data_IF_471550848885
#
_entry.id   IF_471550848885
#
_cell.length_a   1.000
_cell.length_b   1.000
_cell.length_c   1.000
_cell.angle_alpha   90.00
_cell.angle_beta   90.00
_cell.angle_gamma   90.00
#
_symmetry.space_group_name_H-M   'P 1'
#
loop_
_entity.id
_entity.type
_entity.pdbx_description
1 polymer ?
#
# COMPACT_ATOMS: atom_id res chain seq x y z
N UNK A 1 -15.11 5.01 1.48
CA UNK A 1 -15.49 4.16 0.96
C UNK A 1 -16.17 3.76 2.56
N UNK A 2 -15.62 2.38 2.85
CA UNK A 2 -16.04 2.03 4.07
C UNK A 2 -16.91 3.38 5.10
N UNK A 3 -16.14 3.97 5.58
CA UNK A 3 -16.67 4.98 6.71
C UNK A 3 -17.59 5.43 6.35
N UNK A 4 -18.32 5.64 4.31
CA UNK A 4 -19.28 6.50 4.61
C UNK A 4 -20.37 5.21 4.10
N UNK A 5 -20.27 4.57 4.09
CA UNK A 5 -21.50 3.16 3.90
C UNK A 5 -21.93 2.80 2.78
N UNK A 6 -21.30 3.77 1.85
CA UNK A 6 -21.80 3.28 0.04
C UNK A 6 -20.68 2.50 -0.54
N UNK A 7 -21.11 0.90 -1.09
CA UNK A 7 -20.69 0.54 -1.86
C UNK A 7 -21.16 0.52 -3.41
N UNK A 8 -20.20 0.85 -4.07
CA UNK A 8 -20.68 1.24 -5.34
C UNK A 8 -20.91 0.19 -6.24
N UNK A 9 -21.09 -1.14 -5.64
CA UNK A 9 -20.71 -2.51 -6.36
C UNK A 9 -21.92 -3.26 -5.66
N UNK A 10 -22.97 -3.96 -6.81
CA UNK A 10 -23.93 -4.61 -6.42
C UNK A 10 -23.59 -6.29 -6.97
N UNK A 11 -22.81 -6.31 -7.47
CA UNK A 11 -22.34 -7.90 -7.90
C UNK A 11 -21.56 -8.43 -6.42
N UNK A 12 -22.30 -10.35 -6.44
CA UNK A 12 -21.89 -10.70 -4.93
C UNK A 12 -20.08 -10.61 -5.01
N UNK A 13 -19.56 -11.17 -3.88
CA UNK A 13 -18.24 -10.95 -4.02
C UNK A 13 -18.18 -11.39 -2.63
N UNK A 14 -16.60 -13.08 -2.51
CA UNK A 14 -16.77 -13.00 -1.22
C UNK A 14 -15.67 -12.19 -0.17
N UNK A 15 -15.07 -11.14 -1.03
CA UNK A 15 -14.15 -9.98 0.27
C UNK A 15 -14.18 -8.89 -0.64
N UNK A 16 -14.46 -7.91 -0.39
CA UNK A 16 -13.82 -6.44 -1.32
C UNK A 16 -12.71 -6.25 -0.26
N UNK A 17 -11.45 -4.93 -0.76
CA UNK A 17 -10.63 -4.09 0.26
C UNK A 17 -10.98 -3.15 -1.12
N UNK A 18 -10.06 -1.88 -0.31
CA UNK A 18 -9.86 -0.77 -0.94
C UNK A 18 -8.42 -0.63 -1.02
N UNK A 19 -7.14 -0.37 -2.09
CA UNK A 19 -5.96 -0.84 -1.42
C UNK A 19 -6.04 0.75 -2.10
N UNK A 20 -5.21 1.58 -2.13
CA UNK A 20 -4.27 2.80 -2.94
C UNK A 20 -5.49 3.51 -3.54
N UNK A 21 -7.05 3.41 -2.79
CA UNK A 21 -7.96 4.00 -3.40
C UNK A 21 -8.10 5.54 -2.75
N UNK A 22 -8.23 6.81 -2.83
CA UNK A 22 -8.57 7.63 -2.98
C UNK A 22 -10.23 8.35 -2.73
N UNK A 23 -10.84 8.68 -1.81
CA UNK A 23 -11.98 9.47 -1.62
C UNK A 23 -11.91 11.23 -1.53
N UNK A 24 -12.44 11.41 -2.88
CA UNK A 24 -12.77 12.75 -3.06
C UNK A 24 -13.85 13.28 -2.36
N UNK A 25 -13.76 14.24 -1.79
CA UNK A 25 -15.53 14.80 -1.45
C UNK A 25 -15.16 15.58 -2.11
N UNK A 26 -16.16 16.06 -3.12
CA UNK A 26 -16.81 16.78 -4.31
C UNK A 26 -17.97 17.42 -3.55
N UNK A 27 -17.59 18.96 -3.66
CA UNK A 27 -18.69 19.37 -3.07
C UNK A 27 -19.38 20.25 -4.48
N UNK A 28 -20.99 20.50 -4.11
CA UNK A 28 -21.74 20.78 -5.14
C UNK A 28 -22.45 21.58 -5.16
N UNK A 29 -21.57 23.04 -5.64
CA UNK A 29 -22.39 24.43 -5.17
C UNK A 29 -24.10 24.29 -4.89
N UNK A 30 -24.21 24.64 -3.33
CA UNK A 30 -25.99 24.84 -3.63
C UNK A 30 -25.69 26.49 -2.78
N UNK A 31 -26.34 27.53 -3.48
CA UNK A 31 -26.47 28.46 -2.84
C UNK A 31 -27.98 28.29 -2.45
N UNK A 32 -28.62 29.10 -1.15
CA UNK A 32 -29.86 30.02 -0.96
C UNK A 32 -30.45 30.86 -1.33
N UNK A 33 -31.61 30.91 -2.12
CA UNK A 33 -32.26 32.13 -3.09
C UNK A 33 -33.68 32.06 -2.52
N UNK A 34 -33.67 33.09 -2.10
CA UNK A 34 -35.72 33.29 -2.29
C UNK A 34 -36.58 32.50 -1.10
N UNK A 35 -35.50 31.65 -0.16
CA UNK A 35 -36.13 30.64 0.58
C UNK A 35 -35.58 29.55 0.19
N UNK A 36 -35.13 29.17 -1.43
CA UNK A 36 -34.73 27.80 -1.86
C UNK A 36 -33.27 27.71 -1.98
N UNK A 37 -32.99 26.28 -2.02
CA UNK A 37 -31.65 25.31 -1.98
C UNK A 37 -31.98 25.34 -3.51
N UNK A 38 -31.23 26.23 -4.08
CA UNK A 38 -30.62 26.15 -5.88
C UNK A 38 -29.62 25.53 -6.03
N UNK A 39 -29.37 24.90 -7.43
CA UNK A 39 -27.76 24.82 -7.86
C UNK A 39 -27.54 25.86 -8.82
N UNK A 40 -26.53 26.12 -7.76
CA UNK A 40 -25.88 27.47 -8.26
C UNK A 40 -25.41 27.81 -9.58
N UNK A 41 -24.81 26.60 -10.14
CA UNK A 41 -24.34 26.36 -11.71
C UNK A 41 -25.83 26.68 -12.45
N UNK A 42 -26.36 26.05 -12.50
CA UNK A 42 -27.86 25.86 -13.18
C UNK A 42 -28.37 26.62 -12.90
N UNK A 43 -28.49 27.48 -11.70
CA UNK A 43 -30.27 28.80 -11.65
C UNK A 43 -30.68 27.99 -11.15
N UNK A 44 -31.28 26.15 -10.81
CA UNK A 44 -32.73 25.70 -11.05
C UNK A 44 -32.74 25.56 -9.43
N UNK A 45 -34.13 25.22 -9.24
CA UNK A 45 -34.02 24.94 -7.64
C UNK A 45 -34.10 23.63 -7.13
N UNK A 46 -33.22 23.10 -6.30
CA UNK A 46 -33.01 21.80 -5.65
C UNK A 46 -34.33 21.60 -4.70
N UNK A 47 -34.78 22.30 -3.75
CA UNK A 47 -36.09 22.22 -2.85
C UNK A 47 -36.26 23.63 -1.81
N UNK A 48 -36.98 23.39 -0.98
CA UNK A 48 -37.56 24.82 0.28
C UNK A 48 -36.14 24.36 0.82
N UNK A 49 -35.77 25.69 1.58
CA UNK A 49 -34.76 25.77 2.37
C UNK A 49 -34.93 24.96 3.91
N UNK A 50 -36.55 25.39 3.76
CA UNK A 50 -36.74 25.23 5.92
C UNK A 50 -36.82 23.69 5.07
N UNK A 51 -36.91 22.57 4.05
CA UNK A 51 -36.46 21.52 4.30
C UNK A 51 -35.38 21.02 4.66
N UNK A 52 -34.45 21.47 4.30
CA UNK A 52 -32.89 20.98 3.83
C UNK A 52 -32.43 21.39 5.06
N UNK A 53 -32.70 22.63 5.89
CA UNK A 53 -32.45 22.89 7.57
C UNK A 53 -32.95 21.48 8.41
N UNK A 54 -34.15 20.97 8.29
CA UNK A 54 -34.45 20.10 8.92
C UNK A 54 -33.82 18.65 8.44
N UNK A 55 -33.05 18.35 7.18
CA UNK A 55 -32.35 17.34 6.68
C UNK A 55 -31.18 17.43 7.17
N UNK A 56 -30.42 18.18 7.14
CA UNK A 56 -28.77 18.91 6.88
C UNK A 56 -28.47 18.35 8.81
N UNK A 57 -27.64 17.46 8.15
CA UNK A 57 -26.98 16.63 9.78
C UNK A 57 -25.91 18.57 10.09
N UNK A 58 -25.56 18.30 11.27
CA UNK A 58 -25.21 19.34 12.37
C UNK A 58 -24.06 19.85 11.06
N UNK A 59 -24.12 21.01 11.09
CA UNK A 59 -22.75 21.42 10.17
C UNK A 59 -21.72 21.31 10.77
N UNK A 60 -20.56 20.59 10.33
CA UNK A 60 -19.68 20.16 10.90
C UNK A 60 -18.59 21.14 9.75
N UNK A 61 -18.68 22.18 10.33
CA UNK A 61 -16.85 22.73 10.18
C UNK A 61 -15.70 22.13 10.36
N UNK A 62 -15.23 21.24 9.74
CA UNK A 62 -13.76 20.76 9.95
C UNK A 62 -13.07 22.07 10.12
N UNK A 63 -12.16 21.79 11.36
CA UNK A 63 -11.17 22.81 11.86
C UNK A 63 -9.87 21.81 10.78
N UNK A 64 -9.79 22.57 9.31
CA UNK A 64 -9.02 21.45 8.83
C UNK A 64 -7.42 22.79 8.37
N UNK A 65 -6.82 22.38 9.26
CA UNK A 65 -5.45 23.23 9.39
C UNK A 65 -4.46 22.79 8.35
N UNK A 66 -4.71 23.57 6.45
CA UNK A 66 -3.38 22.86 5.98
C UNK A 66 -2.02 22.93 6.74
N UNK A 67 -1.35 21.90 7.55
CA UNK A 67 -0.29 22.05 7.63
C UNK A 67 0.59 22.35 6.57
N UNK A 68 2.13 23.08 6.51
CA UNK A 68 3.43 22.48 5.60
C UNK A 68 4.40 22.52 6.43
N UNK A 69 5.50 21.69 6.20
CA UNK A 69 6.26 20.66 6.59
C UNK A 69 7.40 21.19 6.03
N UNK A 70 8.65 21.74 6.43
CA UNK A 70 9.57 22.09 5.17
C UNK A 70 10.09 20.59 4.95
N UNK A 71 10.40 20.13 3.65
CA UNK A 71 10.68 19.11 2.91
C UNK A 71 12.49 19.37 3.43
N UNK A 72 13.09 19.01 4.45
CA UNK A 72 14.31 19.59 5.39
C UNK A 72 14.17 18.37 6.12
N UNK A 73 15.85 17.80 6.56
CA UNK A 73 15.87 16.91 6.84
C UNK A 73 16.09 17.33 8.60
N UNK A 74 15.04 16.57 9.70
CA UNK A 74 15.34 17.16 10.63
C UNK A 74 16.39 16.47 11.79
N UNK A 75 17.55 15.59 10.79
CA UNK A 75 18.94 14.87 11.68
C UNK A 75 20.16 16.20 11.01
N UNK A 76 19.74 16.47 9.68
CA UNK A 76 21.19 17.15 8.97
C UNK A 76 20.88 17.88 8.16
N UNK A 77 19.62 18.80 7.83
CA UNK A 77 19.15 19.99 7.21
C UNK A 77 19.45 19.78 5.90
N UNK A 78 19.53 18.60 5.30
CA UNK A 78 19.53 18.61 3.68
C UNK A 78 17.75 18.24 3.42
N UNK A 79 17.82 18.55 1.92
CA UNK A 79 16.41 18.57 1.16
C UNK A 79 15.83 16.69 1.15
N UNK A 80 14.75 16.33 1.90
CA UNK A 80 14.21 15.58 1.31
C UNK A 80 13.48 14.81 0.26
N UNK A 81 14.25 14.18 -0.41
CA UNK A 81 13.50 13.69 -1.12
C UNK A 81 12.15 12.80 -1.47
N UNK A 82 11.18 12.94 -2.09
CA UNK A 82 9.95 12.97 -2.12
C UNK A 82 9.06 13.23 -3.77
N UNK A 83 8.20 12.87 -3.88
CA UNK A 83 7.30 13.01 -5.17
C UNK A 83 5.59 13.31 -4.46
N UNK A 84 5.09 13.67 -4.82
CA UNK A 84 3.17 13.70 -5.17
C UNK A 84 2.89 12.15 -4.40
N UNK A 85 1.88 12.23 -3.37
CA UNK A 85 1.50 11.42 -2.66
C UNK A 85 2.55 10.31 -1.84
N UNK A 86 4.07 10.33 -1.79
CA UNK A 86 4.94 10.12 -0.90
C UNK A 86 4.44 10.01 0.59
N UNK A 87 4.44 8.70 1.09
CA UNK A 87 4.32 8.86 2.81
C UNK A 87 5.77 8.84 3.30
N UNK A 88 6.61 8.47 3.15
CA UNK A 88 7.99 8.51 3.49
C UNK A 88 8.99 9.36 2.29
N UNK A 89 9.53 10.09 3.38
CA UNK A 89 10.17 11.18 2.83
C UNK A 89 11.86 10.70 2.93
N UNK A 90 12.79 10.43 2.05
CA UNK A 90 14.18 9.93 2.16
C UNK A 90 15.30 11.55 1.95
N UNK A 91 16.16 11.10 2.90
CA UNK A 91 17.28 11.95 2.49
C UNK A 91 18.41 11.14 2.38
N UNK A 92 19.17 11.73 1.02
CA UNK A 92 20.03 11.45 0.23
C UNK A 92 21.49 11.67 1.38
N UNK A 93 21.85 12.42 2.19
CA UNK A 93 23.14 13.06 2.79
C UNK A 93 23.46 11.97 3.89
N UNK A 94 21.96 12.00 4.66
CA UNK A 94 22.44 11.02 6.05
C UNK A 94 21.87 9.81 5.93
N UNK A 95 21.19 9.70 4.84
CA UNK A 95 20.37 8.06 4.49
C UNK A 95 19.53 7.61 5.15
N UNK A 96 18.78 8.38 5.89
CA UNK A 96 17.55 8.34 7.03
C UNK A 96 16.36 8.34 6.08
N UNK A 97 15.12 7.55 6.90
CA UNK A 97 13.64 8.03 6.10
C UNK A 97 13.12 8.59 7.36
N UNK A 98 11.79 9.39 6.63
CA UNK A 98 10.91 10.14 7.63
C UNK A 98 9.59 9.88 7.00
N UNK A 99 8.98 9.34 8.04
CA UNK A 99 7.22 9.20 7.98
C UNK A 99 6.43 10.09 8.31
N UNK A 100 5.47 11.21 7.51
CA UNK A 100 5.17 12.07 8.06
C UNK A 100 3.71 11.45 8.91
N UNK A 101 3.75 11.71 10.16
CA UNK A 101 2.77 12.04 11.54
C UNK A 101 2.26 12.98 11.21
N UNK A 102 1.14 12.98 12.67
CA UNK A 102 0.18 13.76 13.15
C UNK A 102 0.76 15.23 13.35
N UNK A 103 2.07 15.35 13.81
CA UNK A 103 2.74 16.61 14.92
C UNK A 103 4.31 17.24 13.68
N UNK A 104 4.57 16.06 13.00
CA UNK A 104 5.89 16.72 11.73
C UNK A 104 6.38 15.15 10.85
N UNK A 105 7.81 15.06 11.32
CA UNK A 105 8.29 13.86 10.63
C UNK A 105 8.63 13.19 11.82
N UNK A 106 8.41 11.82 11.81
CA UNK A 106 9.44 10.69 12.67
C UNK A 106 9.85 10.03 11.77
N UNK A 107 11.03 9.84 12.44
CA UNK A 107 12.51 8.90 11.94
C UNK A 107 11.39 7.90 11.48
N UNK A 108 11.73 6.93 10.78
CA UNK A 108 11.61 5.18 10.72
C UNK A 108 12.67 4.58 9.88
N UNK A 109 12.46 3.62 10.03
CA UNK A 109 13.51 2.52 9.88
C UNK A 109 12.95 1.81 8.21
N UNK A 110 14.05 1.72 7.79
CA UNK A 110 13.94 1.19 6.54
C UNK A 110 15.41 0.17 6.21
N UNK A 111 15.12 -0.82 5.03
CA UNK A 111 16.09 -1.81 4.71
C UNK A 111 16.41 -2.15 3.34
N UNK A 112 17.51 -2.43 2.86
CA UNK A 112 17.78 -2.43 1.45
C UNK A 112 18.30 -4.13 1.14
N UNK A 113 17.61 -4.49 0.45
CA UNK A 113 18.26 -5.71 -0.70
C UNK A 113 19.68 -5.48 -0.52
N UNK A 114 20.63 -5.76 -0.91
CA UNK A 114 22.11 -5.33 -1.34
C UNK A 114 22.15 -5.80 -2.93
N UNK A 115 22.69 -5.18 -3.43
CA UNK A 115 23.32 -5.61 -4.92
C UNK A 115 24.24 -5.00 -5.50
N UNK A 116 25.39 -5.69 -5.44
CA UNK A 116 26.64 -5.21 -5.72
C UNK A 116 26.91 -4.82 -7.14
N UNK A 117 26.12 -5.31 -8.14
CA UNK A 117 26.28 -5.23 -9.92
C UNK A 117 26.63 -4.42 -10.19
N UNK A 118 26.54 -2.53 -9.45
CA UNK A 118 26.96 -1.74 -9.69
C UNK A 118 26.20 -0.74 -11.10
N UNK A 119 25.74 -1.91 -11.58
CA UNK A 119 24.38 -1.31 -12.88
C UNK A 119 23.19 -0.36 -12.07
N UNK A 120 23.12 0.55 -12.58
CA UNK A 120 21.81 1.68 -12.48
C UNK A 120 20.09 0.70 -11.99
N UNK A 121 20.19 1.07 -10.89
CA UNK A 121 19.15 -0.17 -9.90
C UNK A 121 17.91 1.19 -9.50
N UNK A 122 16.71 0.70 -9.76
CA UNK A 122 15.28 1.15 -9.32
C UNK A 122 14.82 0.26 -8.04
N UNK A 123 15.13 0.95 -6.69
CA UNK A 123 14.71 0.89 -5.63
C UNK A 123 13.12 0.28 -5.15
N UNK A 124 12.57 -0.37 -5.66
CA UNK A 124 11.32 -0.83 -5.39
C UNK A 124 10.89 -1.01 -3.85
N UNK A 125 9.69 -0.17 -3.02
CA UNK A 125 9.59 -0.72 -1.86
C UNK A 125 8.55 -1.56 -1.85
N UNK A 126 9.25 -2.43 -1.24
CA UNK A 126 8.31 -3.64 -0.38
C UNK A 126 7.76 -3.37 1.58
N UNK A 127 6.56 -3.42 1.97
CA UNK A 127 5.94 -4.06 3.08
C UNK A 127 6.65 -5.26 3.36
N UNK A 128 7.70 -5.49 4.18
CA UNK A 128 7.92 -7.18 5.07
C UNK A 128 6.70 -7.16 6.34
N UNK A 129 5.99 -7.78 5.91
CA UNK A 129 4.62 -7.99 6.70
C UNK A 129 5.03 -9.66 7.85
N UNK A 130 4.64 -9.16 9.13
CA UNK A 130 4.70 -10.46 9.73
C UNK A 130 2.92 -10.63 10.10
N UNK A 131 1.97 -11.04 9.84
CA UNK A 131 0.73 -11.14 10.16
C UNK A 131 0.29 -12.29 11.02
N UNK A 132 -0.53 -12.69 11.72
CA UNK A 132 -1.61 -13.89 12.28
C UNK A 132 -2.11 -13.98 11.12
N UNK A 133 -2.75 -14.88 10.74
CA UNK A 133 -3.81 -15.70 9.90
C UNK A 133 -5.50 -16.12 10.91
N UNK A 134 -6.40 -15.96 10.87
CA UNK A 134 -7.02 -16.40 11.76
C UNK A 134 -7.77 -17.96 10.80
N UNK A 135 -7.23 -19.11 11.77
CA UNK A 135 -7.72 -20.53 11.23
C UNK A 135 -7.00 -21.16 9.70
N UNK A 136 -5.96 -20.26 9.32
CA UNK A 136 -4.74 -20.77 8.76
C UNK A 136 -3.50 -20.49 9.85
N UNK A 137 -2.71 -21.85 9.66
CA UNK A 137 -1.51 -21.22 10.05
C UNK A 137 -0.43 -21.07 9.38
N UNK A 138 0.41 -20.15 8.94
CA UNK A 138 0.71 -18.92 8.55
C UNK A 138 1.91 -18.45 9.16
N UNK A 139 2.61 -19.04 10.38
CA UNK A 139 3.64 -18.24 10.98
C UNK A 139 5.17 -19.14 10.17
N UNK A 140 5.43 -20.02 9.76
CA UNK A 140 6.66 -20.64 9.10
C UNK A 140 6.51 -20.47 8.15
N UNK A 141 7.82 -20.42 6.82
CA UNK A 141 8.10 -20.73 5.38
C UNK A 141 7.40 -22.22 5.57
N UNK A 142 7.49 -23.50 6.21
CA UNK A 142 7.09 -24.60 6.07
C UNK A 142 5.36 -24.42 5.74
N UNK A 143 4.78 -24.00 6.79
CA UNK A 143 3.38 -23.41 6.45
C UNK A 143 2.74 -22.92 5.16
N UNK A 144 3.70 -21.94 4.56
CA UNK A 144 3.15 -21.25 3.56
C UNK A 144 3.44 -22.02 2.51
N UNK A 145 3.97 -23.07 2.59
CA UNK A 145 4.62 -24.13 1.36
C UNK A 145 3.81 -25.62 1.17
N UNK A 146 2.92 -25.96 2.44
CA UNK A 146 1.83 -26.35 2.47
C UNK A 146 0.59 -26.01 2.36
N UNK A 147 0.50 -24.57 2.57
CA UNK A 147 -0.72 -24.17 2.06
C UNK A 147 -1.15 -23.67 0.99
N UNK A 148 0.33 -23.30 -0.24
CA UNK A 148 0.21 -23.30 -1.53
C UNK A 148 0.36 -24.69 -2.06
N UNK A 149 0.54 -25.51 -1.63
CA UNK A 149 0.98 -26.97 -2.09
C UNK A 149 2.64 -26.78 -3.38
N UNK A 150 3.42 -25.72 -2.70
CA UNK A 150 4.37 -25.51 -3.59
C UNK A 150 5.10 -27.21 -3.54
N UNK A 151 5.81 -27.51 -5.36
CA UNK A 151 6.27 -28.41 -5.43
C UNK A 151 8.17 -28.48 -4.85
N UNK A 152 8.03 -29.31 -3.22
CA UNK A 152 9.18 -29.12 -3.19
C UNK A 152 8.74 -29.87 -1.16
N UNK A 153 10.17 -30.45 -0.73
CA UNK A 153 10.31 -30.94 0.72
C UNK A 153 9.97 -29.83 1.75
N UNK A 154 9.71 -30.01 2.39
CA UNK A 154 9.60 -29.47 3.96
C UNK A 154 11.00 -30.07 4.66
N UNK A 155 12.13 -28.77 4.87
CA UNK A 155 12.63 -29.48 5.61
C UNK A 155 12.54 -28.59 7.51
N UNK A 156 13.31 -29.32 8.08
CA UNK A 156 13.62 -28.85 9.46
C UNK A 156 13.87 -26.91 9.51
N UNK A 157 14.91 -26.62 8.63
CA UNK A 157 15.39 -25.01 8.46
C UNK A 157 14.06 -24.43 8.04
N UNK A 158 12.82 -24.73 7.66
CA UNK A 158 11.67 -24.03 7.15
C UNK A 158 10.43 -24.11 8.27
N UNK A 159 10.60 -25.16 8.96
CA UNK A 159 9.67 -24.98 10.27
C UNK A 159 10.13 -24.26 11.26
N UNK A 160 11.70 -23.68 11.26
CA UNK A 160 11.99 -23.08 12.16
C UNK A 160 12.08 -21.27 11.64
N UNK A 161 11.87 -21.57 10.00
CA UNK A 161 11.88 -19.89 9.37
C UNK A 161 10.65 -19.42 9.63
N UNK A 162 10.65 -18.26 10.63
CA UNK A 162 9.78 -17.19 10.64
C UNK A 162 8.96 -16.88 8.78
N UNK A 163 7.61 -16.68 8.53
CA UNK A 163 6.88 -16.40 7.04
C UNK A 163 6.80 -14.69 7.45
N UNK A 164 6.74 -14.62 6.15
CA UNK A 164 6.81 -13.23 5.78
C UNK A 164 6.01 -13.05 4.66
N UNK A 165 4.71 -12.27 4.63
CA UNK A 165 4.35 -11.80 3.44
C UNK A 165 5.25 -10.22 3.16
N UNK A 166 5.05 -10.13 1.46
CA UNK A 166 6.17 -9.10 0.65
C UNK A 166 4.82 -8.47 -0.10
N UNK A 167 4.62 -7.25 0.81
CA UNK A 167 3.53 -6.63 -0.38
C UNK A 167 4.10 -5.28 -1.03
N UNK A 168 3.47 -4.50 -1.97
CA UNK A 168 4.16 -3.54 -2.81
C UNK A 168 4.06 -2.49 -2.00
N UNK A 169 4.80 -1.73 -1.68
CA UNK A 169 4.17 0.01 -0.74
C UNK A 169 4.12 0.96 -1.70
N UNK A 170 3.58 0.43 -2.73
CA UNK A 170 3.87 1.89 -3.74
C UNK A 170 2.10 1.43 -4.77
N UNK A 171 1.50 2.11 -4.96
CA UNK A 171 0.21 2.04 -6.23
C UNK A 171 0.47 1.82 -7.25
N UNK A 172 0.05 0.53 -7.78
CA UNK A 172 0.24 -0.09 -9.16
C UNK A 172 -1.46 -1.03 -9.43
N UNK A 173 -1.62 -1.20 -11.17
CA UNK A 173 -2.53 -1.50 -11.21
C UNK A 173 -2.95 -3.24 -10.24
N UNK A 174 -4.34 -3.72 -9.86
CA UNK A 174 -4.04 -4.99 -8.83
C UNK A 174 -3.98 -6.53 -9.63
N UNK A 175 -4.18 -6.21 -10.65
CA UNK A 175 -2.74 -7.80 -11.15
C UNK A 175 -1.74 -7.71 -11.50
N UNK A 176 -1.08 -6.38 -11.51
CA UNK A 176 0.69 -6.56 -11.23
C UNK A 176 0.79 -6.71 -9.57
N UNK A 177 0.03 -5.50 -9.05
CA UNK A 177 0.02 -5.79 -6.88
C UNK A 177 0.03 -7.31 -6.88
N UNK A 178 -1.16 -8.45 -7.03
CA UNK A 178 -0.96 -9.26 -6.38
C UNK A 178 -0.29 -10.36 -7.11
N UNK A 179 0.35 -10.07 -7.63
CA UNK A 179 1.42 -10.80 -9.21
C UNK A 179 2.76 -10.65 -8.36
N UNK A 180 2.87 -9.08 -7.72
CA UNK A 180 3.68 -9.12 -7.15
C UNK A 180 4.25 -9.85 -5.67
N UNK A 181 2.85 -9.06 -4.60
CA UNK A 181 2.51 -10.29 -3.65
C UNK A 181 3.25 -11.44 -3.50
N UNK A 182 2.61 -12.42 -4.87
CA UNK A 182 3.05 -13.91 -4.58
C UNK A 182 4.36 -13.81 -5.29
N UNK A 183 4.93 -13.27 -6.18
CA UNK A 183 6.03 -13.69 -6.72
C UNK A 183 7.40 -13.74 -5.61
N UNK A 184 6.87 -12.10 -4.45
CA UNK A 184 7.98 -11.63 -3.57
C UNK A 184 8.17 -12.78 -2.44
N UNK A 185 6.90 -13.21 -1.48
CA UNK A 185 6.58 -13.94 -0.97
C UNK A 185 7.50 -15.10 -1.47
N UNK A 186 6.96 -15.84 -2.22
CA UNK A 186 7.32 -16.85 -2.51
C UNK A 186 9.00 -16.81 -2.69
N UNK A 187 9.74 -15.46 -2.80
CA UNK A 187 10.79 -15.36 -3.05
C UNK A 187 11.80 -15.52 -1.91
N UNK A 188 11.05 -14.64 -0.77
CA UNK A 188 11.13 -14.34 0.88
C UNK A 188 12.84 -14.41 0.93
N UNK A 189 13.57 -13.14 0.62
CA UNK A 189 14.74 -13.03 1.10
C UNK A 189 15.13 -13.31 2.71
N UNK A 190 16.56 -14.49 2.36
CA UNK A 190 16.94 -14.80 3.39
C UNK A 190 18.42 -14.22 3.54
N UNK A 191 18.96 -13.44 2.86
CA UNK A 191 19.98 -12.78 3.30
C UNK A 191 20.21 -11.70 4.40
N UNK A 192 21.17 -10.78 4.52
CA UNK A 192 21.23 -9.92 5.34
C UNK A 192 20.75 -8.34 4.21
N UNK A 193 20.08 -7.69 5.06
CA UNK A 193 19.85 -6.36 4.31
C UNK A 193 20.66 -5.37 5.14
N UNK A 194 20.88 -4.30 3.73
CA UNK A 194 21.64 -3.19 4.32
C UNK A 194 20.67 -2.03 4.92
N UNK A 195 21.67 -0.79 5.04
CA UNK A 195 20.84 -0.14 5.60
C UNK A 195 20.98 1.54 5.33
N UNK A 196 21.74 1.03 4.20
CA UNK A 196 22.43 2.54 3.30
C UNK A 196 21.49 2.58 1.76
N UNK A 197 20.97 3.22 0.93
CA UNK A 197 20.57 3.34 0.16
C UNK A 197 21.58 3.71 -0.89
N UNK A 198 22.59 3.86 -0.64
CA UNK A 198 24.00 4.34 -1.66
C UNK A 198 23.46 4.88 -3.07
N UNK A 199 23.52 4.63 -4.46
CA UNK A 199 23.58 5.25 -5.34
C UNK A 199 21.65 4.71 -5.81
N UNK A 200 21.21 3.36 -4.94
CA UNK A 200 19.94 3.22 -5.58
C UNK A 200 18.65 4.98 -5.48
N UNK A 201 18.14 4.48 -6.55
CA UNK A 201 16.63 5.42 -6.75
C UNK A 201 15.27 4.81 -6.38
N UNK A 202 15.38 5.30 -5.12
CA UNK A 202 14.22 5.12 -4.69
C UNK A 202 12.88 5.28 -5.37
N UNK A 203 12.30 4.37 -5.62
CA UNK A 203 10.63 4.58 -5.77
C UNK A 203 9.66 5.37 -4.59
N UNK A 204 8.72 6.20 -4.69
CA UNK A 204 7.90 6.44 -3.78
C UNK A 204 7.17 5.32 -3.01
N UNK A 205 7.37 5.72 -1.55
CA UNK A 205 6.01 4.79 -0.99
C UNK A 205 4.92 5.77 -0.61
N UNK A 206 3.84 4.93 -1.33
CA UNK A 206 2.61 5.72 -1.47
C UNK A 206 1.37 4.65 -0.98
N UNK A 207 1.69 4.09 -0.76
CA UNK A 207 0.82 2.43 -0.04
C UNK A 207 1.42 2.42 1.22
N UNK A 208 -0.08 2.62 2.50
CA UNK A 208 0.85 2.60 4.05
C UNK A 208 0.63 0.78 4.11
N UNK A 209 1.84 0.23 5.61
CA UNK A 209 1.73 -0.98 5.98
C UNK A 209 0.43 -1.67 6.13
N UNK A 210 -0.76 -0.84 6.61
CA UNK A 210 -2.00 -1.01 7.00
C UNK A 210 -2.73 -1.25 5.87
N UNK A 211 -3.17 -0.53 4.89
CA UNK A 211 -3.23 -0.83 3.76
C UNK A 211 -2.51 -2.18 2.72
N UNK A 212 -1.56 -2.42 2.66
CA UNK A 212 -0.90 -3.25 2.83
C UNK A 212 -1.33 -4.74 3.62
N UNK A 213 -1.76 -4.73 4.93
CA UNK A 213 -1.90 -5.97 5.57
C UNK A 213 -3.67 -6.07 5.03
N UNK A 214 -4.41 -5.22 4.49
CA UNK A 214 -5.95 -5.39 3.89
C UNK A 214 -5.68 -6.61 2.92
N UNK A 215 -4.67 -5.91 2.18
CA UNK A 215 -4.91 -6.65 0.78
C UNK A 215 -4.76 -8.52 0.84
N UNK A 216 -3.67 -8.57 2.05
CA UNK A 216 -3.39 -10.12 2.50
C UNK A 216 -4.54 -11.12 2.25
N UNK A 217 -5.71 -10.68 2.58
CA UNK A 217 -6.94 -11.17 2.56
C UNK A 217 -6.91 -11.83 1.32
N UNK A 218 -6.92 -10.82 0.07
CA UNK A 218 -7.25 -10.85 -1.51
C UNK A 218 -5.96 -11.64 -2.08
N UNK A 219 -4.70 -11.53 -1.22
CA UNK A 219 -3.76 -12.11 -2.10
C UNK A 219 -3.64 -13.51 -1.43
N UNK A 220 -4.37 -14.42 0.18
CA UNK A 220 -4.56 -15.48 0.50
C UNK A 220 -5.47 -16.45 -0.68
N UNK A 221 -7.03 -15.71 -1.09
CA UNK A 221 -7.51 -16.11 -2.07
C UNK A 221 -6.35 -16.58 -3.41
N UNK A 222 -5.33 -15.94 -4.08
CA UNK A 222 -4.52 -15.87 -5.06
C UNK A 222 -3.54 -17.17 -4.71
N UNK A 223 -3.31 -16.91 -3.66
CA UNK A 223 -1.79 -18.10 -2.92
C UNK A 223 -2.09 -19.16 -2.54
N UNK A 224 -3.66 -19.46 -2.55
CA UNK A 224 -4.00 -20.83 -1.91
C UNK A 224 -4.56 -21.70 -3.24
N UNK A 225 -3.77 -22.81 -2.55
CA UNK A 225 -3.82 -24.00 -3.46
C UNK A 225 -5.36 -24.63 -3.60
N UNK A 226 -6.28 -25.18 -2.63
CA UNK A 226 -7.27 -25.29 -2.66
C UNK A 226 -8.42 -23.66 -2.51
N UNK A 227 -8.62 -23.24 -3.61
CA UNK A 227 -9.55 -22.18 -3.37
C UNK A 227 -10.91 -22.10 -3.36
N UNK A 228 -11.42 -23.92 -3.47
CA UNK A 228 -12.68 -23.75 -3.12
C UNK A 228 -12.98 -23.87 -1.76
N UNK A 229 -11.90 -24.38 -0.60
CA UNK A 229 -12.09 -24.12 0.62
C UNK A 229 -11.45 -22.95 1.35
N UNK A 230 -11.23 -21.98 0.61
CA UNK A 230 -10.30 -21.09 0.92
C UNK A 230 -11.40 -19.55 0.63
N UNK A 231 -12.03 -19.73 -0.50
CA UNK A 231 -13.02 -18.43 -1.11
C UNK A 231 -14.07 -18.36 -0.42
N UNK A 232 -14.61 -19.26 0.13
CA UNK A 232 -15.90 -19.13 0.97
C UNK A 232 -15.61 -18.57 2.34
N UNK A 233 -14.54 -19.13 2.80
CA UNK A 233 -14.40 -18.40 4.07
C UNK A 233 -13.52 -17.34 4.10
N UNK A 234 -13.65 -16.75 3.05
CA UNK A 234 -12.24 -15.14 3.21
C UNK A 234 -13.22 -14.28 4.23
N UNK A 235 -14.54 -14.26 3.95
CA UNK A 235 -15.06 -13.52 5.31
C UNK A 235 -14.58 -13.25 6.30
N UNK A 236 -14.30 -14.76 7.03
CA UNK A 236 -14.11 -15.10 8.11
C UNK A 236 -12.75 -14.80 8.91
N UNK A 237 -12.18 -14.70 8.23
CA UNK A 237 -10.38 -15.00 8.22
C UNK A 237 -10.25 -13.53 8.31
N UNK A 238 -9.92 -13.37 9.89
CA UNK A 238 -8.81 -12.37 10.42
C UNK A 238 -7.80 -12.35 9.82
N UNK A 239 -7.07 -11.05 9.81
CA UNK A 239 -5.64 -10.67 9.63
C UNK A 239 -5.72 -9.75 10.51
N UNK A 240 -4.01 -10.28 11.87
CA UNK A 240 -3.65 -9.29 12.42
C UNK A 240 -2.35 -8.98 12.27
N UNK A 241 -1.57 -7.38 11.54
CA UNK A 241 -0.79 -7.02 11.20
C UNK A 241 0.15 -7.09 12.66
N UNK A 242 0.98 -7.82 12.78
CA UNK A 242 1.91 -7.64 14.07
C UNK A 242 3.35 -7.26 13.53
N UNK A 243 3.97 -7.18 12.57
CA UNK A 243 5.19 -6.12 12.06
C UNK A 243 4.99 -5.70 10.69
N UNK A 244 5.70 -5.09 10.79
CA UNK A 244 5.89 -4.55 8.98
C UNK A 244 7.61 -3.49 8.93
N UNK A 245 8.19 -3.54 7.65
CA UNK A 245 9.28 -3.22 7.38
C UNK A 245 9.51 -2.64 6.16
N UNK A 246 9.80 -1.58 5.99
CA UNK A 246 9.57 -1.05 4.52
C UNK A 246 11.52 -1.63 4.20
N UNK A 247 11.33 -2.61 3.09
CA UNK A 247 12.74 -2.75 2.36
C UNK A 247 12.32 -2.27 0.85
N UNK A 248 13.36 -1.90 0.67
CA UNK A 248 13.67 -1.30 -0.79
C UNK A 248 14.62 -2.70 -1.45
N UNK A 249 13.95 -3.07 -2.42
CA UNK A 249 14.55 -4.33 -3.09
C UNK A 249 15.11 -3.67 -4.87
N UNK A 250 16.24 -4.25 -5.23
CA UNK A 250 16.90 -3.35 -6.49
C UNK A 250 16.45 -4.28 -7.41
N UNK A 251 16.22 -3.55 -8.16
CA UNK A 251 15.69 -3.56 -9.84
C UNK A 251 16.09 -3.26 -10.95
N UNK A 252 16.90 -4.05 -11.97
CA UNK A 252 17.48 -3.31 -13.23
C UNK A 252 16.94 -2.51 -13.77
N UNK A 253 17.30 -1.36 -14.45
CA UNK A 253 16.64 -0.55 -15.35
C UNK A 253 17.22 -1.03 -16.68
N UNK A 254 16.27 -1.59 -17.47
CA UNK A 254 16.86 -2.08 -18.78
C UNK A 254 15.69 -1.59 -20.02
N UNK A 255 15.96 -0.27 -20.79
CA UNK A 255 14.68 0.54 -21.26
C UNK A 255 13.44 0.67 -20.45
N UNK A 256 13.02 0.08 -21.39
CA UNK A 256 11.07 0.24 -20.64
C UNK A 256 11.01 -0.55 -19.71
N UNK A 257 11.81 -1.42 -19.25
CA UNK A 257 11.73 -2.65 -18.37
C UNK A 257 12.29 -2.46 -16.84
N UNK A 258 11.81 -3.05 -15.45
CA UNK A 258 12.42 -3.21 -14.66
C UNK A 258 12.79 -4.30 -14.23
N UNK A 259 14.01 -5.02 -13.98
CA UNK A 259 14.12 -6.64 -14.50
C UNK A 259 14.59 -6.82 -12.82
N UNK A 260 13.94 -8.39 -12.50
CA UNK A 260 14.29 -8.60 -10.44
C UNK A 260 15.47 -9.58 -11.22
N UNK A 261 17.08 -9.13 -10.77
CA UNK A 261 18.04 -10.45 -11.03
C UNK A 261 18.14 -12.23 -10.33
N UNK A 262 17.12 -11.86 -9.74
CA UNK A 262 17.46 -13.77 -8.66
C UNK A 262 16.29 -14.25 -8.80
N UNK A 263 15.04 -13.71 -9.45
CA UNK A 263 14.05 -14.27 -9.67
C UNK A 263 13.41 -13.74 -11.19
N UNK A 264 12.59 -14.48 -11.48
CA UNK A 264 11.82 -14.38 -13.18
C UNK A 264 11.00 -13.35 -13.07
N UNK A 265 11.13 -12.02 -12.73
CA UNK A 265 10.02 -11.28 -12.62
C UNK A 265 10.53 -9.89 -13.27
N UNK A 266 9.82 -9.15 -14.17
CA UNK A 266 10.19 -8.17 -15.16
C UNK A 266 8.54 -7.72 -14.78
N UNK A 267 9.07 -5.57 -14.95
CA UNK A 267 7.91 -5.11 -14.59
C UNK A 267 8.30 -4.03 -16.01
N UNK A 268 7.25 -3.07 -16.28
CA UNK A 268 7.12 -2.08 -17.24
C UNK A 268 6.89 -0.77 -16.41
N UNK A 269 7.88 -0.10 -16.70
CA UNK A 269 8.06 1.20 -16.20
C UNK A 269 7.09 1.58 -15.78
N UNK A 270 6.28 2.10 -16.91
CA UNK A 270 4.86 2.36 -16.87
C UNK A 270 3.86 2.16 -16.20
N UNK A 271 3.75 1.03 -15.40
CA UNK A 271 2.99 0.30 -14.80
C UNK A 271 3.33 1.22 -13.78
N UNK A 272 3.72 1.91 -12.96
CA UNK A 272 4.41 2.36 -12.02
C UNK A 272 3.60 3.63 -11.67
N UNK A 273 3.65 3.78 -12.47
CA UNK A 273 2.97 5.46 -12.72
C UNK A 273 1.26 5.14 -12.78
N UNK A 274 0.60 4.16 -12.83
CA UNK A 274 -0.54 3.93 -12.60
C UNK A 274 -1.33 3.72 -11.18
N UNK A 275 -1.98 4.66 -10.81
CA UNK A 275 -2.55 5.11 -9.72
C UNK A 275 -1.99 6.31 -9.01
N UNK A 276 -1.24 6.93 -9.67
CA UNK A 276 -0.42 8.13 -9.44
C UNK A 276 -1.30 9.15 -9.76
N UNK A 277 -1.58 10.17 -8.93
CA UNK A 277 -2.29 10.89 -9.72
C UNK A 277 -1.63 12.74 -10.39
N UNK A 278 -1.85 12.63 -11.51
CA UNK A 278 -1.48 13.09 -12.80
C UNK A 278 -2.05 14.76 -12.59
#
# INVERSE_FOLDING_TARGET
>A
MKQLGVSPWTAPAHHRAWIGEQVSLVYYPLALRNGEVVDALRGRPVMPAARWEKAALAVYKPESRVRFFAAACPDCGWDLEGDRDTLVLTCRNCERAWLRGQEGLEDMDFRVIPDDSGEPQVGLPFWRIRAAVDGIPLDTFADYVRFCNLPRAVTRAMEEAPFFFWVPAFKTGAGLYLRLIRRMTLYQWQGEFGRQMGPLECHPVTLPAEEGAESLKTALADLAADKRSVLPRLEEIGITLKEAVLVYMPFRARGGELIQPRIPLGIQRKALQYGLNI
#
